data_IF_005958362275
#
_entry.id   IF_005958362275
#
_cell.length_a   1.000
_cell.length_b   1.000
_cell.length_c   1.000
_cell.angle_alpha   90.00
_cell.angle_beta   90.00
_cell.angle_gamma   90.00
#
_symmetry.space_group_name_H-M   'P 1'
#
loop_
_entity.id
_entity.type
_entity.pdbx_description
1 polymer ?
#
# COMPACT_ATOMS: atom_id res chain seq x y z
N UNK A 1 30.06 -11.56 -19.56
CA UNK A 1 28.01 -11.72 -19.39
C UNK A 1 28.00 -13.02 -19.25
N UNK A 2 27.60 -13.44 -17.73
CA UNK A 2 26.90 -14.80 -17.86
C UNK A 2 25.60 -14.92 -18.40
N UNK A 3 25.49 -15.60 -19.74
CA UNK A 3 24.08 -16.10 -20.11
C UNK A 3 23.10 -16.47 -19.47
N UNK A 4 22.00 -15.75 -18.42
CA UNK A 4 20.99 -16.54 -17.87
C UNK A 4 20.29 -17.71 -18.50
N UNK A 5 20.41 -18.59 -17.40
CA UNK A 5 19.76 -20.22 -18.12
C UNK A 5 18.07 -19.91 -17.18
N UNK A 6 17.00 -19.99 -18.48
CA UNK A 6 15.59 -20.37 -18.24
C UNK A 6 15.12 -21.48 -17.91
N UNK A 7 14.46 -22.07 -17.37
CA UNK A 7 13.70 -22.81 -16.89
C UNK A 7 12.18 -23.15 -16.97
N UNK A 8 11.38 -23.40 -17.95
CA UNK A 8 10.01 -23.37 -17.82
C UNK A 8 9.21 -24.55 -18.36
N UNK A 9 9.75 -25.65 -17.83
CA UNK A 9 8.97 -26.95 -18.32
C UNK A 9 7.47 -27.18 -17.94
N UNK A 10 7.16 -27.09 -17.25
CA UNK A 10 5.63 -26.89 -16.77
C UNK A 10 4.97 -26.15 -17.35
N UNK A 11 5.32 -25.01 -17.83
CA UNK A 11 4.50 -23.73 -19.04
C UNK A 11 4.78 -24.43 -20.17
N UNK A 12 5.81 -24.87 -20.58
CA UNK A 12 5.73 -25.85 -21.75
C UNK A 12 4.79 -27.19 -21.79
N UNK A 13 4.54 -28.00 -20.97
CA UNK A 13 3.51 -28.68 -20.68
C UNK A 13 2.28 -28.50 -20.57
N UNK A 14 2.06 -27.37 -19.84
CA UNK A 14 0.62 -26.39 -20.00
C UNK A 14 0.49 -25.94 -21.41
N UNK A 15 1.02 -25.24 -21.86
CA UNK A 15 0.59 -24.60 -23.71
C UNK A 15 0.78 -25.97 -24.28
N UNK A 16 1.43 -27.08 -24.05
CA UNK A 16 1.38 -28.11 -25.01
C UNK A 16 -0.03 -28.83 -25.02
N UNK A 17 -0.52 -29.23 -23.50
CA UNK A 17 -1.76 -29.58 -22.97
C UNK A 17 -3.09 -28.65 -23.50
N UNK A 18 -2.90 -27.53 -23.24
CA UNK A 18 -3.89 -26.54 -23.94
C UNK A 18 -4.62 -26.32 -24.87
N UNK A 19 -3.64 -26.90 -26.44
CA UNK A 19 -3.56 -26.71 -27.15
C UNK A 19 -3.63 -28.12 -27.49
N UNK A 20 -4.27 -29.11 -26.84
CA UNK A 20 -4.19 -30.87 -27.25
C UNK A 20 -3.03 -31.37 -28.19
N UNK A 21 -1.69 -30.47 -28.55
CA UNK A 21 -0.35 -31.17 -29.34
C UNK A 21 -0.29 -32.22 -28.39
N UNK A 22 0.74 -33.33 -29.14
CA UNK A 22 1.42 -34.49 -28.82
C UNK A 22 2.54 -34.10 -28.20
N UNK A 23 3.19 -34.41 -27.53
CA UNK A 23 4.59 -34.08 -27.57
C UNK A 23 5.73 -34.18 -28.82
N UNK A 24 5.29 -35.51 -29.62
CA UNK A 24 6.42 -35.51 -31.03
C UNK A 24 5.96 -34.24 -31.94
N UNK A 25 4.36 -34.03 -32.13
CA UNK A 25 4.44 -32.74 -32.91
C UNK A 25 4.45 -31.63 -32.36
N UNK A 26 4.54 -31.51 -31.13
CA UNK A 26 4.83 -30.16 -30.42
C UNK A 26 6.53 -29.96 -29.99
N UNK A 27 7.46 -30.88 -30.42
CA UNK A 27 8.76 -31.42 -30.66
C UNK A 27 9.63 -31.30 -32.01
N UNK A 28 8.40 -31.32 -32.64
CA UNK A 28 9.02 -31.49 -33.97
C UNK A 28 8.58 -30.06 -34.59
N UNK A 29 7.52 -29.24 -34.06
CA UNK A 29 6.77 -27.79 -34.63
C UNK A 29 8.25 -26.78 -33.57
N UNK A 30 9.02 -27.12 -32.78
CA UNK A 30 9.58 -26.82 -32.12
C UNK A 30 11.35 -27.04 -32.70
N UNK A 31 11.70 -27.55 -33.83
CA UNK A 31 12.53 -27.80 -34.48
C UNK A 31 13.36 -28.50 -34.05
N UNK A 32 13.40 -29.45 -32.47
CA UNK A 32 13.89 -29.76 -31.56
C UNK A 32 13.69 -31.81 -31.53
N UNK A 33 14.28 -32.41 -30.80
CA UNK A 33 14.10 -33.65 -30.35
C UNK A 33 12.95 -33.96 -29.63
N UNK A 34 12.14 -34.76 -29.58
CA UNK A 34 11.02 -35.29 -28.73
C UNK A 34 11.79 -35.32 -26.84
N UNK A 35 12.99 -36.24 -27.17
CA UNK A 35 13.79 -36.34 -26.33
C UNK A 35 14.31 -34.77 -25.35
N UNK A 36 14.90 -34.49 -26.36
CA UNK A 36 14.81 -32.79 -25.87
C UNK A 36 14.48 -32.32 -25.17
N UNK A 37 12.68 -31.99 -25.60
CA UNK A 37 11.86 -31.53 -25.24
C UNK A 37 11.15 -32.24 -24.14
N UNK A 38 11.27 -33.59 -23.53
CA UNK A 38 10.75 -34.28 -22.52
C UNK A 38 12.24 -33.42 -21.54
N UNK A 39 13.09 -33.63 -21.65
CA UNK A 39 14.08 -32.81 -20.83
C UNK A 39 14.09 -31.21 -20.38
N UNK A 40 13.36 -30.13 -21.20
CA UNK A 40 12.85 -29.36 -20.94
C UNK A 40 11.57 -28.95 -20.05
N UNK A 41 11.17 -29.91 -20.75
CA UNK A 41 9.20 -30.13 -19.96
C UNK A 41 9.86 -30.63 -18.36
N UNK A 42 10.65 -31.55 -17.95
CA UNK A 42 10.92 -31.88 -17.02
C UNK A 42 11.80 -30.95 -16.07
N UNK A 43 12.60 -29.84 -16.66
CA UNK A 43 13.48 -28.86 -16.56
C UNK A 43 14.81 -29.39 -15.97
N UNK A 44 15.17 -30.60 -16.59
CA UNK A 44 16.28 -30.98 -16.59
C UNK A 44 17.64 -30.16 -17.56
N UNK A 45 17.41 -29.36 -18.88
CA UNK A 45 17.78 -28.41 -19.31
C UNK A 45 16.58 -27.12 -19.40
N UNK A 46 18.09 -26.11 -19.12
CA UNK A 46 17.50 -25.15 -19.15
C UNK A 46 16.55 -24.15 -21.18
N UNK A 47 15.50 -23.49 -21.49
CA UNK A 47 15.96 -23.28 -22.55
C UNK A 47 16.81 -22.34 -23.29
N UNK A 48 16.84 -22.76 -24.31
CA UNK A 48 18.04 -21.96 -24.68
C UNK A 48 17.40 -20.27 -25.63
N UNK A 49 18.28 -19.26 -25.56
CA UNK A 49 17.49 -18.00 -26.42
C UNK A 49 17.18 -18.28 -27.64
N UNK A 50 17.73 -19.86 -28.48
CA UNK A 50 17.24 -19.85 -29.97
C UNK A 50 15.73 -20.37 -29.62
N UNK A 51 15.37 -21.03 -28.44
CA UNK A 51 14.12 -21.98 -28.13
C UNK A 51 13.20 -20.82 -28.16
N UNK A 52 13.29 -19.76 -27.22
CA UNK A 52 12.83 -19.06 -26.71
C UNK A 52 12.44 -17.84 -27.57
N UNK A 53 12.98 -17.40 -28.41
CA UNK A 53 12.45 -16.70 -29.34
C UNK A 53 11.97 -17.48 -30.29
N UNK A 54 11.84 -18.44 -30.46
CA UNK A 54 10.90 -19.98 -31.92
C UNK A 54 9.64 -19.78 -31.00
N UNK A 55 9.48 -20.03 -29.35
CA UNK A 55 8.40 -19.92 -28.65
C UNK A 55 7.65 -18.90 -28.82
N UNK A 56 8.09 -17.55 -28.65
CA UNK A 56 7.57 -16.28 -28.71
C UNK A 56 7.27 -15.99 -30.11
N UNK A 57 7.83 -16.28 -31.19
CA UNK A 57 7.09 -16.34 -32.52
C UNK A 57 5.60 -17.28 -32.36
N UNK A 58 5.46 -18.24 -32.22
CA UNK A 58 4.93 -19.48 -32.66
C UNK A 58 3.75 -19.07 -31.95
N UNK A 59 3.78 -18.64 -30.45
CA UNK A 59 2.73 -18.25 -29.50
C UNK A 59 3.34 -17.37 -28.70
N UNK A 60 3.31 -16.02 -29.09
CA UNK A 60 2.47 -14.71 -28.84
C UNK A 60 2.60 -14.07 -27.43
N UNK A 61 0.92 -14.93 -27.46
CA UNK A 61 -0.01 -14.75 -26.35
C UNK A 61 0.25 -15.52 -24.89
N UNK A 62 1.60 -16.21 -25.03
CA UNK A 62 1.34 -17.36 -24.04
C UNK A 62 3.48 -16.92 -23.32
N UNK A 63 3.86 -15.70 -24.02
CA UNK A 63 5.43 -16.23 -24.04
C UNK A 63 5.88 -14.99 -23.42
N UNK A 64 5.26 -13.48 -23.23
CA UNK A 64 5.62 -12.23 -23.16
C UNK A 64 5.66 -12.04 -21.30
N UNK A 65 5.38 -13.22 -20.53
CA UNK A 65 5.37 -13.19 -19.51
C UNK A 65 5.79 -13.92 -18.22
N UNK A 66 7.28 -14.56 -18.95
CA UNK A 66 8.15 -15.80 -17.94
C UNK A 66 9.06 -15.72 -17.05
N UNK A 67 9.11 -14.28 -16.38
CA UNK A 67 10.07 -14.51 -15.15
C UNK A 67 9.52 -13.67 -14.07
N UNK A 68 8.03 -13.17 -13.95
CA UNK A 68 7.86 -12.11 -13.04
C UNK A 68 6.88 -11.64 -11.98
N UNK A 69 5.97 -13.08 -11.90
CA UNK A 69 4.89 -12.61 -10.97
C UNK A 69 4.98 -13.72 -9.36
N UNK A 70 5.42 -14.92 -9.54
CA UNK A 70 5.58 -16.00 -8.20
C UNK A 70 7.03 -15.76 -7.89
N UNK A 71 8.05 -16.08 -8.54
CA UNK A 71 9.57 -15.60 -8.29
C UNK A 71 10.31 -14.19 -8.24
N UNK A 72 9.12 -13.50 -8.54
CA UNK A 72 9.59 -12.04 -8.14
C UNK A 72 9.04 -11.29 -7.34
N UNK A 73 7.74 -12.03 -6.59
CA UNK A 73 7.28 -11.96 -5.64
C UNK A 73 7.85 -11.99 -3.75
N UNK A 74 8.14 -13.72 -4.60
CA UNK A 74 8.90 -14.00 -3.38
C UNK A 74 10.53 -13.54 -3.74
N UNK A 75 11.45 -13.57 -4.69
CA UNK A 75 12.41 -13.15 -4.46
C UNK A 75 12.46 -11.37 -4.05
N UNK A 76 11.20 -10.49 -3.92
CA UNK A 76 10.73 -9.47 -3.80
C UNK A 76 11.08 -9.58 -1.79
N UNK A 77 10.53 -10.60 -1.79
CA UNK A 77 9.91 -11.21 -0.13
C UNK A 77 11.10 -11.19 0.63
N UNK A 78 11.72 -11.61 -0.15
CA UNK A 78 13.46 -12.51 0.25
C UNK A 78 14.25 -11.32 0.36
N UNK A 79 14.09 -10.86 -0.54
CA UNK A 79 14.94 -9.19 -0.66
C UNK A 79 14.58 -8.06 0.56
N UNK A 80 13.60 -8.19 0.73
CA UNK A 80 12.76 -7.28 2.10
C UNK A 80 13.25 -8.00 3.31
N UNK A 81 13.42 -9.22 3.62
CA UNK A 81 13.91 -10.09 5.00
C UNK A 81 15.59 -9.58 4.82
N UNK A 82 16.22 -9.97 3.94
CA UNK A 82 17.57 -9.64 3.70
C UNK A 82 18.16 -8.42 3.77
N UNK A 83 17.48 -7.57 3.50
CA UNK A 83 18.06 -5.98 3.79
C UNK A 83 17.92 -5.54 5.54
N UNK A 84 17.49 -6.47 6.29
CA UNK A 84 17.05 -6.69 7.53
C UNK A 84 19.02 -6.00 7.84
N UNK A 85 19.15 -4.84 9.15
CA UNK A 85 19.90 -4.92 9.84
C UNK A 85 21.21 -6.00 10.53
N UNK A 86 19.91 -6.97 10.41
CA UNK A 86 20.61 -8.11 11.24
C UNK A 86 21.40 -8.92 10.38
N UNK A 87 21.23 -8.73 9.10
CA UNK A 87 22.18 -9.46 8.20
C UNK A 87 23.58 -8.62 7.40
N UNK A 88 23.48 -7.22 8.27
CA UNK A 88 24.75 -6.13 7.80
C UNK A 88 25.99 -6.49 7.50
N UNK A 89 26.36 -7.82 8.54
CA UNK A 89 27.45 -8.42 8.51
C UNK A 89 28.09 -9.05 7.09
N UNK A 90 27.16 -10.02 6.48
CA UNK A 90 27.36 -10.70 5.88
C UNK A 90 26.10 -10.71 4.41
N UNK A 91 25.66 -9.41 3.66
CA UNK A 91 24.98 -8.81 2.96
C UNK A 91 25.02 -10.26 1.87
N UNK A 92 23.43 -10.66 1.07
CA UNK A 92 23.09 -11.44 0.53
C UNK A 92 22.67 -10.80 -0.68
N UNK A 93 23.55 -11.10 -1.86
CA UNK A 93 23.86 -10.70 -3.54
C UNK A 93 22.72 -10.53 -3.76
N UNK A 94 21.70 -9.72 -4.60
CA UNK A 94 20.48 -9.76 -4.98
C UNK A 94 20.14 -10.77 -6.23
N UNK A 95 20.87 -10.82 -6.82
CA UNK A 95 21.04 -12.46 -7.62
C UNK A 95 21.05 -13.63 -6.82
N UNK A 96 21.92 -13.60 -5.50
CA UNK A 96 21.52 -15.04 -4.67
C UNK A 96 20.43 -15.43 -4.04
N UNK A 97 19.29 -14.29 -3.81
CA UNK A 97 18.05 -14.06 -3.50
C UNK A 97 17.17 -14.27 -4.50
N UNK A 98 17.52 -13.74 -5.69
CA UNK A 98 16.76 -14.41 -7.14
C UNK A 98 16.55 -15.58 -6.97
N UNK A 99 17.92 -16.19 -7.43
CA UNK A 99 18.16 -17.91 -7.32
C UNK A 99 17.57 -18.63 -6.22
N UNK A 100 17.80 -18.55 -4.84
CA UNK A 100 17.05 -18.68 -3.76
C UNK A 100 15.34 -19.13 -4.34
N UNK A 101 14.70 -18.05 -4.03
CA UNK A 101 12.97 -17.51 -4.68
C UNK A 101 13.00 -18.89 -5.42
N UNK A 102 13.71 -18.88 -6.63
CA UNK A 102 13.53 -19.90 -7.69
C UNK A 102 13.47 -21.49 -7.69
N UNK A 103 14.78 -21.66 -6.91
CA UNK A 103 15.13 -22.66 -6.64
C UNK A 103 14.90 -23.78 -5.31
N UNK A 104 14.78 -22.72 -4.54
CA UNK A 104 14.46 -23.38 -3.13
C UNK A 104 13.04 -22.36 -2.50
N UNK A 105 11.77 -22.73 -3.24
CA UNK A 105 10.55 -21.67 -3.00
C UNK A 105 10.10 -21.84 -1.74
N UNK A 106 10.03 -22.98 -0.96
CA UNK A 106 9.33 -23.67 0.20
C UNK A 106 10.34 -22.74 1.36
N UNK A 107 12.08 -22.82 1.25
CA UNK A 107 12.63 -22.50 2.08
C UNK A 107 12.84 -21.18 2.23
N UNK A 108 12.32 -20.30 0.73
CA UNK A 108 12.61 -18.94 0.96
C UNK A 108 10.87 -18.47 1.61
N UNK A 109 9.82 -19.03 1.58
CA UNK A 109 8.25 -18.85 2.02
C UNK A 109 8.92 -19.06 3.73
N UNK A 110 9.26 -20.06 4.02
CA UNK A 110 9.80 -20.11 5.38
C UNK A 110 10.32 -18.97 6.13
N UNK A 111 11.67 -19.01 5.48
CA UNK A 111 12.29 -17.80 5.74
C UNK A 111 11.96 -16.73 5.67
N UNK A 112 11.46 -15.70 4.87
CA UNK A 112 10.52 -14.87 5.33
C UNK A 112 8.88 -14.66 5.81
N UNK A 113 8.12 -16.01 6.39
CA UNK A 113 7.54 -16.38 7.34
C UNK A 113 8.09 -16.26 8.88
N UNK A 114 9.39 -16.65 9.37
CA UNK A 114 10.58 -16.80 10.37
C UNK A 114 10.60 -15.13 10.36
N UNK A 115 11.45 -14.21 9.55
CA UNK A 115 11.37 -13.27 9.64
C UNK A 115 10.61 -12.16 10.25
N UNK A 116 9.42 -12.75 9.42
CA UNK A 116 8.13 -12.04 10.07
C UNK A 116 7.65 -12.13 11.23
N UNK A 117 7.99 -13.66 11.71
CA UNK A 117 7.73 -13.97 13.20
C UNK A 117 8.38 -12.97 13.77
N UNK A 118 9.82 -13.34 13.70
CA UNK A 118 10.77 -12.37 14.54
C UNK A 118 10.74 -11.19 14.57
N UNK A 119 10.43 -10.47 13.09
CA UNK A 119 9.75 -8.97 13.34
C UNK A 119 8.37 -8.50 14.07
N UNK A 120 7.32 -9.75 14.18
CA UNK A 120 6.38 -9.62 15.14
C UNK A 120 6.87 -9.86 16.97
N UNK A 121 8.00 -10.88 17.05
CA UNK A 121 8.01 -10.78 18.07
C UNK A 121 9.35 -9.73 19.11
N UNK A 122 9.57 -8.71 17.99
CA UNK A 122 10.33 -7.71 18.36
C UNK A 122 9.31 -6.48 18.60
N UNK A 123 8.26 -6.28 17.86
CA UNK A 123 7.45 -6.12 17.88
C UNK A 123 6.18 -5.98 19.16
N UNK A 124 6.54 -7.27 19.53
CA UNK A 124 5.27 -8.34 20.65
C UNK A 124 5.69 -7.35 22.03
N UNK A 125 7.65 -7.55 21.67
CA UNK A 125 8.17 -6.96 22.93
C UNK A 125 8.12 -5.65 23.32
N UNK A 126 7.42 -4.76 22.19
CA UNK A 126 7.33 -3.06 22.51
C UNK A 126 6.03 -3.08 22.60
N UNK A 127 5.16 -4.08 22.52
CA UNK A 127 3.42 -4.00 22.94
C UNK A 127 3.88 -3.87 24.71
N UNK A 128 4.62 -5.18 24.87
CA UNK A 128 4.54 -5.67 26.35
C UNK A 128 5.42 -4.36 26.91
N UNK A 129 6.57 -3.91 26.73
CA UNK A 129 7.24 -2.72 27.23
C UNK A 129 6.05 -1.65 27.39
N UNK A 130 5.77 -0.89 26.12
CA UNK A 130 4.40 -0.10 26.45
C UNK A 130 3.17 -0.61 27.37
N UNK A 131 2.64 -1.80 27.31
CA UNK A 131 1.70 -2.20 28.14
C UNK A 131 1.75 -2.06 29.72
N UNK A 132 3.51 -2.36 29.99
CA UNK A 132 3.45 -2.57 31.10
C UNK A 132 4.27 -0.82 31.59
N UNK A 133 3.63 -0.27 30.70
CA UNK A 133 4.15 1.53 31.21
C UNK A 133 2.82 2.03 30.50
N UNK A 134 1.72 1.31 30.73
CA UNK A 134 0.30 1.88 29.74
C UNK A 134 -0.77 0.99 30.21
N UNK A 135 -0.93 0.56 31.32
CA UNK A 135 -1.93 0.20 32.55
C UNK A 135 -2.99 -0.83 31.55
N UNK A 136 -2.65 -1.40 30.28
CA UNK A 136 -3.73 -1.90 29.88
C UNK A 136 -3.35 -3.55 28.74
N UNK A 137 -3.16 -4.56 30.37
CA UNK A 137 -3.47 -5.64 30.01
C UNK A 137 -4.16 -6.43 29.41
N UNK A 138 -3.87 -7.10 27.98
CA UNK A 138 -4.35 -8.32 26.94
C UNK A 138 -3.42 -8.33 25.85
N UNK A 139 -3.11 -9.53 25.61
CA UNK A 139 -2.25 -9.30 24.20
C UNK A 139 -2.60 -10.07 23.25
N UNK A 140 -4.15 -9.24 23.29
CA UNK A 140 -5.26 -9.63 21.58
C UNK A 140 -4.65 -8.99 21.01
N UNK A 141 -4.59 -8.47 19.83
CA UNK A 141 -4.51 -7.27 18.84
C UNK A 141 -6.24 -6.38 18.76
N UNK A 142 -6.03 -5.90 18.45
CA UNK A 142 -7.23 -4.77 18.72
C UNK A 142 -7.55 -4.96 17.12
N UNK A 143 -9.21 -5.29 16.68
CA UNK A 143 -10.04 -5.34 15.48
C UNK A 143 -9.57 -4.45 14.76
N UNK A 144 -9.47 -3.27 15.04
CA UNK A 144 -8.74 -1.88 13.88
C UNK A 144 -7.45 -2.14 13.59
N UNK A 145 -6.48 -3.06 14.55
CA UNK A 145 -5.00 -3.23 13.80
C UNK A 145 -5.09 -4.74 12.75
N UNK A 146 -5.83 -5.58 13.17
CA UNK A 146 -6.27 -6.76 12.26
C UNK A 146 -6.62 -6.51 10.71
N UNK A 147 -7.35 -5.30 10.75
CA UNK A 147 -7.47 -4.56 9.27
C UNK A 147 -6.71 -4.25 8.74
N UNK A 148 -6.53 -3.35 9.39
CA UNK A 148 -5.17 -2.47 8.96
C UNK A 148 -3.83 -3.23 8.41
N UNK A 149 -3.52 -4.10 9.07
CA UNK A 149 -2.32 -5.21 8.61
C UNK A 149 -2.76 -6.04 7.25
N UNK A 150 -4.58 -6.58 7.25
CA UNK A 150 -4.52 -6.91 6.09
C UNK A 150 -4.66 -6.34 5.34
N UNK A 151 -5.16 -4.84 4.90
CA UNK A 151 -4.68 -3.97 4.04
C UNK A 151 -3.70 -3.95 3.73
N UNK A 152 -2.63 -4.12 4.64
CA UNK A 152 -1.01 -3.71 4.20
C UNK A 152 -0.79 -5.04 3.46
N UNK A 153 -0.85 -6.53 4.38
CA UNK A 153 -0.20 -7.65 3.50
C UNK A 153 -1.33 -7.66 2.26
N UNK A 154 -2.42 -7.30 1.84
CA UNK A 154 -3.16 -7.06 0.43
C UNK A 154 -2.39 -6.26 -0.43
N UNK A 155 -1.02 -5.80 -0.29
CA UNK A 155 -0.29 -4.47 -0.91
C UNK A 155 -1.25 -3.21 -1.44
N UNK A 156 -2.34 -3.28 -0.11
CA UNK A 156 -3.01 -1.79 -0.41
C UNK A 156 -4.35 -2.08 -1.83
N UNK A 157 -4.10 -3.40 -2.50
CA UNK A 157 -4.96 -2.99 -3.59
C UNK A 157 -5.84 -4.39 -3.49
N UNK A 158 -6.99 -4.17 -3.94
CA UNK A 158 -8.34 -5.44 -4.05
C UNK A 158 -8.15 -5.55 -5.17
N UNK A 159 -7.73 -6.32 -6.27
CA UNK A 159 -8.46 -6.58 -7.72
C UNK A 159 -9.58 -6.96 -8.22
N UNK A 160 -9.61 -7.53 -7.88
CA UNK A 160 -11.69 -7.98 -7.74
C UNK A 160 -12.58 -6.81 -7.93
N UNK A 161 -12.52 -6.33 -6.30
CA UNK A 161 -13.41 -5.22 -6.23
C UNK A 161 -12.59 -3.70 -7.02
N UNK A 162 -11.74 -3.66 -7.14
CA UNK A 162 -11.41 -2.81 -7.84
C UNK A 162 -12.14 -2.15 -9.84
N UNK A 163 -11.69 -3.41 -10.07
CA UNK A 163 -12.16 -3.61 -11.25
C UNK A 163 -13.60 -3.82 -11.52
N UNK A 164 -14.39 -4.71 -10.29
CA UNK A 164 -15.87 -4.35 -10.43
C UNK A 164 -16.28 -2.53 -10.08
N UNK A 165 -15.29 -1.85 -9.42
CA UNK A 165 -15.59 -0.57 -8.97
C UNK A 165 -15.40 0.27 -10.39
N UNK A 166 -14.82 0.20 -11.39
CA UNK A 166 -14.07 0.37 -12.81
C UNK A 166 -15.43 0.37 -13.53
N UNK A 167 -16.12 -1.11 -13.32
CA UNK A 167 -17.18 -1.25 -14.24
C UNK A 167 -18.00 -0.66 -13.87
N UNK A 168 -18.58 -0.11 -12.51
CA UNK A 168 -19.66 0.48 -11.96
C UNK A 168 -19.40 1.93 -12.45
N UNK A 169 -18.03 2.72 -12.22
CA UNK A 169 -18.17 3.82 -13.04
C UNK A 169 -18.51 4.26 -14.39
N UNK A 170 -17.92 3.37 -15.20
CA UNK A 170 -18.09 3.30 -16.44
C UNK A 170 -19.25 3.18 -17.09
N UNK A 171 -20.48 2.61 -16.13
CA UNK A 171 -21.97 3.04 -16.20
C UNK A 171 -22.51 4.44 -15.82
N UNK A 172 -21.44 4.94 -14.92
CA UNK A 172 -22.59 6.59 -14.19
C UNK A 172 -21.75 7.61 -15.15
N UNK A 173 -20.34 7.67 -15.36
CA UNK A 173 -19.96 8.75 -15.65
C UNK A 173 -19.57 9.63 -16.80
N UNK A 174 -20.49 8.79 -17.90
CA UNK A 174 -20.52 9.35 -18.80
C UNK A 174 -19.43 9.57 -19.72
N UNK A 175 -19.04 10.31 -20.18
CA UNK A 175 -17.99 11.23 -20.88
C UNK A 175 -16.42 12.07 -19.73
N UNK A 176 -17.13 12.06 -18.41
CA UNK A 176 -16.56 13.00 -17.33
C UNK A 176 -15.42 11.70 -16.18
N UNK A 177 -14.65 12.93 -15.95
CA UNK A 177 -13.65 11.39 -15.65
C UNK A 177 -14.29 10.65 -13.91
N UNK A 178 -14.73 11.50 -13.23
CA UNK A 178 -15.80 10.47 -12.50
C UNK A 178 -17.40 11.01 -12.28
N UNK A 179 -18.23 9.98 -11.23
CA UNK A 179 -19.25 10.08 -11.40
C UNK A 179 -19.82 11.22 -11.18
N UNK A 180 -21.13 12.32 -11.31
CA UNK A 180 -21.75 13.31 -11.06
C UNK A 180 -22.63 12.96 -9.62
N UNK A 181 -22.36 13.39 -8.68
CA UNK A 181 -23.78 13.13 -7.54
C UNK A 181 -25.15 12.71 -7.89
N UNK A 182 -25.58 13.15 -9.21
CA UNK A 182 -27.08 13.03 -10.05
C UNK A 182 -27.06 11.74 -10.70
N UNK A 183 -26.25 11.42 -11.18
CA UNK A 183 -25.95 10.28 -12.06
C UNK A 183 -25.64 9.13 -10.58
N UNK A 184 -25.19 9.06 -9.49
CA UNK A 184 -25.09 8.30 -8.82
C UNK A 184 -26.57 7.53 -7.78
N UNK A 185 -26.85 9.06 -7.47
CA UNK A 185 -28.56 9.20 -6.90
C UNK A 185 -29.18 8.50 -7.99
N UNK A 186 -29.66 8.92 -8.99
CA UNK A 186 -30.18 7.72 -9.90
C UNK A 186 -30.54 6.89 -10.15
N UNK A 187 -28.93 6.44 -10.03
CA UNK A 187 -28.58 4.88 -10.17
C UNK A 187 -29.26 4.26 -8.69
N UNK A 188 -28.93 5.00 -7.41
CA UNK A 188 -29.51 4.30 -5.85
C UNK A 188 -31.01 4.61 -6.33
N UNK A 189 -31.53 5.43 -6.79
CA UNK A 189 -33.09 5.63 -6.62
C UNK A 189 -33.69 4.31 -7.70
N UNK A 190 -33.20 4.29 -9.00
CA UNK A 190 -33.87 3.91 -9.82
C UNK A 190 -33.19 2.45 -9.99
N UNK A 191 -32.48 1.84 -9.96
CA UNK A 191 -31.97 0.39 -10.15
C UNK A 191 -31.50 -0.46 -8.47
N UNK A 192 -31.73 0.58 -7.45
CA UNK A 192 -31.71 0.01 -6.30
C UNK A 192 -32.64 0.45 -4.98
N UNK A 193 -33.64 1.17 -5.90
CA UNK A 193 -34.96 1.51 -5.21
C UNK A 193 -34.71 2.37 -4.00
N UNK A 194 -33.69 3.16 -3.48
CA UNK A 194 -33.63 3.60 -2.64
C UNK A 194 -33.71 4.94 -2.42
N UNK A 195 -34.93 5.95 -1.06
CA UNK A 195 -35.01 7.04 -1.41
C UNK A 195 -33.77 7.37 -0.69
N UNK A 196 -33.31 8.80 -1.06
CA UNK A 196 -32.59 10.02 -0.24
C UNK A 196 -33.19 11.11 0.28
N UNK A 197 -33.02 11.11 1.43
CA UNK A 197 -32.95 12.15 1.96
C UNK A 197 -32.13 13.08 2.53
N UNK A 198 -31.81 14.14 2.09
CA UNK A 198 -31.13 15.16 2.89
C UNK A 198 -31.78 15.81 4.05
N UNK A 199 -30.61 15.64 5.63
CA UNK A 199 -31.34 15.59 6.45
C UNK A 199 -29.94 16.26 7.80
N UNK A 200 -29.75 17.51 8.38
CA UNK A 200 -28.83 18.04 8.90
C UNK A 200 -28.76 16.49 10.35
N UNK A 201 -27.55 16.03 10.13
CA UNK A 201 -27.72 14.59 10.98
C UNK A 201 -26.31 14.90 12.01
N UNK A 202 -26.40 14.31 12.96
CA UNK A 202 -25.11 14.08 13.50
C UNK A 202 -24.11 12.94 13.18
N UNK A 203 -24.82 12.04 12.17
CA UNK A 203 -24.15 11.34 11.09
C UNK A 203 -23.95 11.81 9.92
N UNK A 204 -22.56 11.15 9.57
CA UNK A 204 -22.43 11.79 7.58
C UNK A 204 -23.54 10.94 6.95
N UNK A 205 -23.69 10.14 7.16
CA UNK A 205 -24.72 9.01 6.62
C UNK A 205 -25.25 7.86 7.45
N UNK A 206 -26.49 8.08 6.98
CA UNK A 206 -27.43 6.54 7.90
C UNK A 206 -28.63 5.94 6.61
N UNK A 207 -28.17 4.78 6.82
CA UNK A 207 -28.84 3.61 5.93
C UNK A 207 -29.49 2.73 6.74
N UNK A 208 -30.89 2.53 6.54
CA UNK A 208 -32.16 2.13 7.11
C UNK A 208 -32.40 0.60 5.80
N UNK A 209 -31.93 -0.09 6.18
CA UNK A 209 -31.98 -1.43 5.32
C UNK A 209 -33.50 -1.76 4.91
N UNK A 210 -34.30 -1.71 5.84
CA UNK A 210 -35.92 -2.43 5.92
C UNK A 210 -36.32 -1.26 5.67
N UNK A 211 -36.35 0.10 5.38
CA UNK A 211 -37.09 1.05 4.42
C UNK A 211 -36.39 1.61 3.69
N UNK A 212 -35.21 0.89 3.05
CA UNK A 212 -34.54 1.28 1.92
C UNK A 212 -33.79 3.16 2.18
N UNK A 213 -33.91 4.09 3.12
CA UNK A 213 -33.65 5.24 3.41
C UNK A 213 -32.47 5.51 3.83
N UNK A 214 -32.03 6.43 2.84
CA UNK A 214 -30.55 6.78 3.22
C UNK A 214 -30.75 8.16 3.44
N UNK A 215 -30.43 8.69 4.49
CA UNK A 215 -29.90 10.02 4.95
C UNK A 215 -28.64 10.78 4.79
N UNK A 216 -28.64 11.53 4.37
CA UNK A 216 -27.18 12.41 4.08
C UNK A 216 -27.13 13.83 4.61
N UNK A 217 -25.81 13.74 5.66
CA UNK A 217 -25.98 15.58 6.04
C UNK A 217 -25.51 16.66 4.78
N UNK A 218 -26.35 17.33 4.70
CA UNK A 218 -26.09 18.02 3.39
C UNK A 218 -24.97 19.45 4.03
N UNK A 219 -24.87 19.26 5.56
CA UNK A 219 -23.80 20.82 5.81
C UNK A 219 -22.64 19.72 5.13
N UNK A 220 -22.41 18.65 4.57
CA UNK A 220 -20.86 18.43 4.31
C UNK A 220 -20.53 18.70 3.22
N UNK A 221 -18.82 18.99 3.05
CA UNK A 221 -18.22 19.52 1.22
C UNK A 221 -18.90 18.04 0.45
N UNK A 222 -18.89 19.15 -0.55
CA UNK A 222 -19.80 18.65 -2.10
C UNK A 222 -18.98 17.32 -2.28
N UNK A 223 -17.13 17.24 -1.93
CA UNK A 223 -16.79 15.94 -2.59
C UNK A 223 -16.99 14.59 -1.17
N UNK A 224 -17.48 15.02 -0.27
CA UNK A 224 -17.59 14.43 1.26
C UNK A 224 -19.05 13.48 1.03
N UNK A 225 -20.22 14.87 0.50
CA UNK A 225 -21.47 14.07 -0.15
C UNK A 225 -21.36 13.03 -1.63
N UNK A 226 -20.74 13.58 -2.01
CA UNK A 226 -20.67 12.64 -3.17
C UNK A 226 -20.05 11.21 -2.83
N UNK A 227 -18.81 11.15 -2.08
CA UNK A 227 -18.26 10.22 -1.73
C UNK A 227 -19.16 9.25 -0.88
N UNK A 228 -20.29 9.31 0.31
CA UNK A 228 -20.81 9.23 1.20
C UNK A 228 -22.10 8.14 0.18
N UNK A 229 -22.62 9.12 -1.12
CA UNK A 229 -23.35 7.98 -1.82
C UNK A 229 -22.65 7.36 -3.04
N UNK A 230 -21.51 7.46 -3.39
CA UNK A 230 -20.56 6.59 -4.16
C UNK A 230 -20.45 5.56 -3.20
N UNK A 231 -20.28 5.47 -1.62
CA UNK A 231 -19.81 4.29 -1.38
C UNK A 231 -21.30 3.53 -0.91
N UNK A 232 -22.61 4.36 -0.20
CA UNK A 232 -23.64 3.24 0.02
C UNK A 232 -23.79 2.48 -1.13
N UNK A 233 -23.95 3.46 -2.88
CA UNK A 233 -24.16 2.27 -3.93
C UNK A 233 -22.95 1.48 -3.66
N UNK A 234 -21.68 1.66 -3.72
CA UNK A 234 -20.84 0.40 -4.22
C UNK A 234 -20.86 -0.93 -2.72
N UNK A 235 -20.87 -0.26 -1.79
CA UNK A 235 -21.53 -1.07 -0.66
C UNK A 235 -22.83 -2.33 -1.08
N UNK A 236 -23.63 -1.66 -1.68
CA UNK A 236 -24.76 -2.45 -1.97
C UNK A 236 -24.30 -3.05 -3.34
N UNK A 237 -23.89 -2.67 -4.46
CA UNK A 237 -23.60 -3.11 -5.67
C UNK A 237 -22.63 -4.38 -5.64
N UNK A 238 -21.68 -3.92 -4.70
CA UNK A 238 -20.71 -5.23 -4.44
C UNK A 238 -20.90 -5.65 -3.57
N UNK A 239 -21.84 -6.36 -2.91
CA UNK A 239 -21.84 -7.27 -1.71
C UNK A 239 -21.51 -8.42 -1.81
N UNK A 240 -21.55 -8.84 -2.94
CA UNK A 240 -21.30 -10.12 -2.95
C UNK A 240 -19.55 -10.45 -3.47
N UNK A 241 -19.20 -9.32 -3.80
CA UNK A 241 -17.69 -9.39 -3.81
C UNK A 241 -16.83 -8.68 -3.01
N UNK A 242 -17.52 -7.75 -1.73
CA UNK A 242 -16.81 -7.47 -0.54
C UNK A 242 -16.87 -8.73 0.34
N UNK A 243 -18.52 -9.29 0.49
CA UNK A 243 -18.39 -10.49 1.29
C UNK A 243 -17.56 -11.80 1.16
N UNK A 244 -17.36 -11.73 -0.22
CA UNK A 244 -16.20 -13.24 -0.57
C UNK A 244 -15.17 -13.30 -0.32
N UNK A 245 -14.14 -11.76 0.07
CA UNK A 245 -13.29 -10.78 0.10
C UNK A 245 -12.97 -11.18 1.91
N UNK A 246 -14.10 -10.17 2.41
CA UNK A 246 -13.96 -10.71 4.13
C UNK A 246 -14.18 -12.24 4.44
N UNK A 247 -14.81 -13.05 3.72
CA UNK A 247 -14.90 -14.56 4.41
C UNK A 247 -14.03 -15.14 4.12
N UNK A 248 -13.01 -14.59 3.39
CA UNK A 248 -11.59 -15.60 2.27
C UNK A 248 -10.28 -14.94 3.70
N UNK A 249 -10.64 -13.47 4.48
CA UNK A 249 -10.15 -13.39 5.00
C UNK A 249 -9.29 -14.04 6.68
N UNK A 250 -8.35 -14.03 6.96
CA UNK A 250 -7.50 -14.76 8.14
C UNK A 250 -8.35 -13.83 9.46
N UNK A 251 -8.99 -13.39 9.16
CA UNK A 251 -9.51 -12.36 10.77
C UNK A 251 -10.26 -13.30 11.59
N UNK A 252 -10.33 -12.75 12.81
CA UNK A 252 -10.57 -13.76 13.66
C UNK A 252 -11.89 -13.27 14.42
N UNK A 253 -11.98 -12.29 14.79
CA UNK A 253 -13.16 -11.59 15.04
C UNK A 253 -14.34 -10.79 14.64
N UNK A 254 -15.89 -11.42 14.29
CA UNK A 254 -17.07 -10.57 13.97
C UNK A 254 -16.63 -8.98 13.54
N UNK A 255 -16.26 -8.28 14.67
CA UNK A 255 -15.77 -6.70 15.03
C UNK A 255 -14.67 -6.57 13.72
N UNK A 256 -13.52 -7.26 13.74
CA UNK A 256 -12.78 -6.83 12.95
C UNK A 256 -13.29 -7.16 11.20
N UNK A 257 -13.84 -8.70 11.06
CA UNK A 257 -14.97 -8.80 9.40
C UNK A 257 -15.63 -7.86 9.05
N UNK A 258 -16.46 -7.27 10.24
CA UNK A 258 -17.23 -5.91 9.83
C UNK A 258 -16.86 -4.42 9.56
N UNK A 259 -15.28 -4.38 10.35
CA UNK A 259 -14.57 -3.22 10.13
C UNK A 259 -14.09 -3.47 8.85
N UNK A 260 -13.84 -4.54 8.05
CA UNK A 260 -12.93 -5.13 6.77
C UNK A 260 -14.23 -4.64 5.71
N UNK A 261 -15.28 -5.34 6.31
CA UNK A 261 -16.40 -4.55 5.03
C UNK A 261 -16.41 -3.26 5.32
N UNK A 262 -16.56 -2.72 6.30
CA UNK A 262 -16.71 -0.58 6.18
C UNK A 262 -15.09 -0.54 5.41
N UNK A 263 -13.93 -1.03 5.24
CA UNK A 263 -13.10 -0.87 4.74
C UNK A 263 -12.65 -0.42 3.24
N UNK A 264 -13.43 -1.81 3.06
CA UNK A 264 -13.52 -2.34 1.58
C UNK A 264 -14.89 -1.26 0.76
N UNK A 265 -15.78 -1.36 1.42
CA UNK A 265 -17.16 -0.25 1.05
C UNK A 265 -16.43 1.23 0.59
N UNK A 266 -16.01 1.75 1.51
CA UNK A 266 -14.46 2.89 1.55
C UNK A 266 -13.80 2.95 0.06
N UNK A 267 -13.02 1.75 -0.16
CA UNK A 267 -12.08 1.31 -0.91
C UNK A 267 -12.78 1.43 -2.65
N UNK A 268 -13.82 0.93 -2.17
CA UNK A 268 -14.63 0.77 -3.57
C UNK A 268 -15.13 1.99 -3.69
N UNK A 269 -15.98 3.06 -2.86
CA UNK A 269 -16.03 4.18 -3.18
C UNK A 269 -15.02 5.03 -3.94
N UNK A 270 -13.98 4.69 -3.37
CA UNK A 270 -12.85 5.29 -3.93
C UNK A 270 -12.31 4.81 -5.52
N UNK A 271 -12.27 3.77 -5.62
CA UNK A 271 -12.50 3.14 -6.73
C UNK A 271 -13.14 3.66 -7.84
N UNK A 272 -14.68 3.95 -7.63
CA UNK A 272 -16.19 3.96 -8.22
C UNK A 272 -15.33 5.91 -8.59
N UNK A 273 -15.23 6.44 -7.82
CA UNK A 273 -14.89 8.05 -7.87
C UNK A 273 -13.53 8.15 -8.97
N UNK A 274 -12.81 7.22 -8.49
CA UNK A 274 -11.44 7.50 -9.44
C UNK A 274 -11.14 6.53 -10.21
N UNK A 275 -12.04 5.93 -11.30
CA UNK A 275 -11.42 4.77 -12.12
C UNK A 275 -10.08 4.49 -12.65
N UNK A 276 -9.49 3.51 -11.79
CA UNK A 276 -8.31 2.91 -11.80
C UNK A 276 -7.21 3.45 -13.32
N UNK A 277 -7.71 3.13 -14.37
CA UNK A 277 -6.76 3.08 -15.62
C UNK A 277 -6.75 4.62 -16.00
N UNK A 278 -7.85 5.64 -15.84
CA UNK A 278 -8.29 7.08 -15.87
C UNK A 278 -7.35 7.29 -14.56
N UNK A 279 -7.73 6.99 -13.85
CA UNK A 279 -6.33 8.27 -12.49
C UNK A 279 -5.74 7.98 -12.57
N UNK A 280 -5.33 6.52 -12.83
CA UNK A 280 -3.44 6.28 -13.42
C UNK A 280 -2.46 6.95 -14.38
N UNK A 281 -3.51 6.92 -15.48
CA UNK A 281 -3.29 7.96 -16.41
C UNK A 281 -3.17 9.55 -16.35
N UNK A 282 -4.08 10.16 -15.47
CA UNK A 282 -3.67 11.46 -15.06
C UNK A 282 -3.08 11.69 -14.31
N UNK A 283 -2.67 10.86 -13.31
CA UNK A 283 -1.72 10.91 -12.18
C UNK A 283 -0.76 11.33 -12.94
N UNK A 284 -0.16 9.84 -13.91
CA UNK A 284 1.10 10.38 -14.68
C UNK A 284 1.55 11.64 -15.23
N UNK A 285 0.63 11.98 -15.86
CA UNK A 285 0.52 13.08 -17.06
C UNK A 285 0.57 14.46 -16.16
N UNK A 286 0.11 14.53 -14.97
CA UNK A 286 0.44 15.95 -14.17
C UNK A 286 1.57 15.53 -13.11
N UNK A 287 2.88 14.51 -13.12
CA UNK A 287 3.49 14.30 -12.20
C UNK A 287 3.12 13.87 -10.93
N UNK A 288 1.47 13.42 -10.60
CA UNK A 288 1.02 13.01 -9.06
C UNK A 288 0.58 14.65 -8.71
N UNK A 289 0.43 15.48 -9.29
CA UNK A 289 -0.24 17.11 -8.58
C UNK A 289 -1.18 16.73 -7.79
N UNK A 290 -1.29 16.69 -6.87
CA UNK A 290 -2.65 16.19 -5.66
C UNK A 290 -3.99 17.29 -6.11
N UNK A 291 -3.61 18.70 -6.30
CA UNK A 291 -4.55 19.34 -6.32
C UNK A 291 -4.91 19.56 -7.69
N UNK A 292 -4.35 19.25 -8.96
CA UNK A 292 -4.80 18.89 -9.96
C UNK A 292 -5.52 17.41 -10.28
N UNK A 293 -5.66 16.69 -9.43
CA UNK A 293 -6.03 15.45 -9.41
C UNK A 293 -7.27 15.50 -8.80
N UNK A 294 -7.25 16.17 -7.95
CA UNK A 294 -8.70 16.66 -7.13
C UNK A 294 -9.81 17.55 -7.48
N UNK A 295 -9.47 18.37 -8.40
CA UNK A 295 -10.08 19.46 -9.15
C UNK A 295 -10.72 18.19 -10.58
N UNK A 296 -9.73 17.62 -11.35
CA UNK A 296 -10.46 16.72 -12.37
C UNK A 296 -11.37 15.74 -11.93
N UNK A 297 -11.22 15.29 -10.54
CA UNK A 297 -11.96 14.38 -10.55
C UNK A 297 -13.16 14.29 -9.36
N UNK A 298 -13.28 15.91 -8.93
CA UNK A 298 -14.04 16.19 -7.78
C UNK A 298 -13.82 15.96 -6.76
N UNK A 299 -12.63 15.07 -6.22
CA UNK A 299 -12.51 14.42 -4.97
C UNK A 299 -12.09 15.54 -3.85
N UNK A 300 -11.65 15.33 -2.77
CA UNK A 300 -11.06 15.91 -1.44
C UNK A 300 -9.76 15.25 -1.43
N UNK A 301 -8.34 16.21 -0.91
CA UNK A 301 -7.39 15.92 -1.14
C UNK A 301 -6.85 14.28 -0.59
N UNK A 302 -7.42 14.44 0.68
CA UNK A 302 -7.27 12.79 1.32
C UNK A 302 -7.71 12.04 0.20
N UNK A 303 -8.67 12.10 -0.56
CA UNK A 303 -9.51 10.84 -1.23
C UNK A 303 -8.66 10.27 -1.88
N UNK A 304 -7.89 12.00 -2.73
CA UNK A 304 -6.94 11.54 -3.86
C UNK A 304 -5.79 10.93 -3.57
N UNK A 305 -5.06 10.84 -2.40
CA UNK A 305 -3.94 10.75 -2.04
C UNK A 305 -4.22 9.02 -1.60
N UNK A 306 -5.11 9.07 -1.01
CA UNK A 306 -5.50 7.50 -0.51
C UNK A 306 -5.59 6.94 -2.04
N UNK A 307 -6.18 7.51 -2.95
CA UNK A 307 -6.26 6.87 -4.27
C UNK A 307 -5.14 6.52 -4.90
N UNK A 308 -4.26 7.45 -5.15
CA UNK A 308 -2.98 7.35 -5.49
C UNK A 308 -2.22 5.77 -4.52
N UNK A 309 -2.41 5.81 -3.30
CA UNK A 309 -2.00 4.55 -2.72
C UNK A 309 -2.05 3.23 -2.67
N UNK A 310 -3.43 3.07 -3.85
CA UNK A 310 -3.95 1.91 -4.05
C UNK A 310 -3.40 1.25 -5.72
N UNK A 311 -2.94 1.77 -5.73
CA UNK A 311 -2.11 2.07 -7.42
C UNK A 311 -1.80 0.58 -7.78
N UNK A 312 -1.66 -0.53 -7.21
CA UNK A 312 -0.63 -1.40 -7.39
C UNK A 312 -1.28 -3.12 -8.35
N UNK A 313 -2.28 -2.71 -9.26
CA UNK A 313 -2.75 -3.55 -10.43
C UNK A 313 -1.57 -4.44 -10.81
N UNK A 314 -1.47 -5.12 -11.12
CA UNK A 314 -0.53 -6.45 -11.92
C UNK A 314 -0.92 -5.93 -13.42
N UNK A 315 0.62 -5.97 -13.87
CA UNK A 315 0.18 -5.24 -15.41
C UNK A 315 0.64 -3.47 -15.65
N UNK A 316 -0.31 -3.04 -14.55
CA UNK A 316 -0.65 -1.25 -14.98
C UNK A 316 -0.54 -0.68 -13.52
N UNK A 317 0.40 -1.18 -12.59
CA UNK A 317 1.02 -0.26 -11.37
C UNK A 317 1.58 1.06 -11.77
N UNK A 318 1.10 2.14 -10.24
CA UNK A 318 0.98 3.32 -10.61
C UNK A 318 2.87 3.57 -9.77
N UNK A 319 3.21 4.36 -9.30
CA UNK A 319 4.87 4.53 -8.87
C UNK A 319 3.98 3.99 -7.14
N UNK A 320 4.97 2.81 -6.63
CA UNK A 320 5.07 2.69 -4.85
C UNK A 320 4.82 3.70 -4.12
N UNK A 321 3.72 4.39 -3.95
CA UNK A 321 3.72 5.18 -2.54
C UNK A 321 3.17 4.87 -1.05
N UNK A 322 3.78 5.65 -0.41
CA UNK A 322 2.78 5.36 1.30
C UNK A 322 1.91 6.59 1.26
N UNK A 323 1.41 6.13 1.78
CA UNK A 323 0.05 7.40 2.71
C UNK A 323 -0.04 7.00 4.48
N UNK A 324 -0.20 8.55 4.59
CA UNK A 324 -0.74 8.57 6.15
C UNK A 324 -1.16 9.66 6.83
N UNK A 325 -1.83 9.34 7.94
CA UNK A 325 -2.62 10.02 8.56
C UNK A 325 -2.48 10.65 9.79
N UNK A 326 -1.77 11.55 9.91
CA UNK A 326 -1.54 11.88 11.69
C UNK A 326 -2.41 12.83 12.19
N UNK A 327 -2.55 12.80 13.57
CA UNK A 327 -3.29 14.09 14.44
C UNK A 327 -2.90 15.23 15.02
N UNK A 328 -2.63 15.68 16.01
CA UNK A 328 -1.74 16.77 16.67
C UNK A 328 -1.04 16.23 17.63
N UNK A 329 -1.43 15.25 17.60
CA UNK A 329 -0.93 14.40 18.93
C UNK A 329 0.27 13.35 18.28
N UNK A 330 0.34 13.31 17.20
CA UNK A 330 1.15 12.37 16.01
C UNK A 330 0.81 11.50 16.11
N UNK A 331 -0.24 10.86 16.46
CA UNK A 331 -0.90 9.41 16.52
C UNK A 331 -1.09 9.20 14.83
N UNK A 332 -0.91 8.11 14.22
CA UNK A 332 -0.97 7.99 13.30
C UNK A 332 -2.09 7.15 12.96
N UNK A 333 -3.26 7.71 12.71
CA UNK A 333 -5.19 7.45 12.42
C UNK A 333 -5.22 6.75 11.39
N UNK A 334 -4.16 6.68 10.07
CA UNK A 334 -4.33 5.84 9.20
C UNK A 334 -2.74 5.36 8.25
N UNK A 335 -2.48 4.64 7.71
CA UNK A 335 -1.60 4.20 7.14
C UNK A 335 -1.83 3.31 5.99
N UNK A 336 -1.37 3.09 4.83
CA UNK A 336 -0.72 2.22 3.70
C UNK A 336 0.28 2.37 3.03
N UNK A 337 1.00 1.40 3.03
CA UNK A 337 2.19 1.64 2.13
C UNK A 337 2.53 0.40 0.94
N UNK A 338 2.89 0.97 -0.36
CA UNK A 338 2.84 0.07 -1.35
C UNK A 338 4.71 0.18 -1.17
N UNK A 339 5.75 0.84 -0.33
CA UNK A 339 6.53 1.29 -0.46
C UNK A 339 7.25 0.40 0.63
N UNK A 340 8.62 0.14 0.95
CA UNK A 340 9.60 -0.55 1.91
C UNK A 340 9.75 0.14 3.34
N UNK A 341 8.98 1.51 3.20
CA UNK A 341 8.71 2.84 4.36
C UNK A 341 7.92 2.07 5.22
N UNK A 342 8.74 1.33 6.50
CA UNK A 342 8.16 0.72 7.52
C UNK A 342 7.58 2.01 8.61
N UNK A 343 6.19 2.28 8.57
CA UNK A 343 5.92 3.28 9.94
C UNK A 343 5.83 2.22 11.50
N UNK A 344 6.54 2.69 12.31
CA UNK A 344 6.32 2.16 13.66
C UNK A 344 4.76 2.15 13.91
N UNK A 345 4.80 1.06 14.31
CA UNK A 345 3.81 0.51 14.97
C UNK A 345 3.08 1.10 16.05
N UNK A 346 3.83 1.50 17.33
CA UNK A 346 3.73 2.33 18.42
C UNK A 346 4.89 2.87 18.84
N UNK A 347 4.84 3.99 19.69
CA UNK A 347 5.49 4.73 20.24
C UNK A 347 6.24 6.33 19.42
N UNK A 348 5.40 6.85 18.86
CA UNK A 348 5.09 8.04 18.43
C UNK A 348 5.81 8.05 16.52
N UNK A 349 5.34 8.57 15.87
CA UNK A 349 6.45 9.08 14.79
C UNK A 349 7.45 10.28 15.01
N UNK A 350 8.91 9.97 14.64
CA UNK A 350 9.88 10.76 14.52
C UNK A 350 9.19 12.33 14.32
N UNK A 351 9.87 12.92 15.15
CA UNK A 351 9.92 14.46 15.52
C UNK A 351 10.39 14.99 14.35
N UNK A 352 11.37 14.64 13.79
CA UNK A 352 12.54 15.21 12.23
C UNK A 352 11.69 14.89 11.00
N UNK A 353 10.00 14.56 11.06
CA UNK A 353 9.23 13.93 10.14
C UNK A 353 8.17 15.34 9.78
N UNK A 354 8.55 15.55 8.57
CA UNK A 354 7.74 17.45 8.35
C UNK A 354 5.85 17.10 8.19
N UNK A 355 5.59 15.59 8.63
CA UNK A 355 3.79 15.81 8.77
C UNK A 355 3.63 16.13 10.00
N UNK A 356 4.83 16.25 10.96
CA UNK A 356 4.08 17.25 12.54
C UNK A 356 4.23 18.74 12.48
N UNK A 357 5.04 19.47 11.52
CA UNK A 357 4.86 20.63 10.58
C UNK A 357 3.39 21.17 10.48
N UNK A 358 3.50 20.12 9.14
CA UNK A 358 2.10 19.85 8.37
C UNK A 358 0.51 20.29 9.39
N UNK A 359 0.87 19.50 10.54
CA UNK A 359 -0.24 19.38 11.58
C UNK A 359 -0.42 20.91 12.12
N UNK A 360 0.55 20.96 12.04
CA UNK A 360 0.51 22.57 13.15
C UNK A 360 0.37 23.42 11.98
N UNK A 361 0.15 23.85 10.61
CA UNK A 361 -0.03 24.89 9.56
C UNK A 361 -1.07 24.22 8.45
N UNK A 362 -2.08 24.44 8.78
CA UNK A 362 -3.16 23.95 7.90
C UNK A 362 -3.30 24.88 6.53
N UNK A 363 -3.48 23.81 5.57
CA UNK A 363 -3.53 24.27 4.21
C UNK A 363 -2.38 24.25 3.36
N UNK A 364 -1.02 24.44 4.21
CA UNK A 364 -0.18 24.66 3.25
C UNK A 364 0.40 23.08 3.26
N UNK A 365 1.39 22.74 1.76
CA UNK A 365 1.62 21.73 1.26
C UNK A 365 3.24 21.88 1.95
N UNK A 366 3.83 21.45 2.60
CA UNK A 366 5.18 21.10 2.48
C UNK A 366 5.83 19.97 2.00
N UNK A 367 7.27 19.86 1.91
CA UNK A 367 8.01 18.66 1.39
C UNK A 367 9.03 18.50 1.54
N UNK A 368 9.29 17.16 1.76
CA UNK A 368 11.15 16.42 2.76
C UNK A 368 10.88 15.35 1.92
N UNK A 369 12.99 15.50 1.76
CA UNK A 369 13.75 14.45 1.20
C UNK A 369 13.79 14.01 2.61
N UNK A 370 13.41 12.77 2.64
CA UNK A 370 14.09 12.17 3.95
C UNK A 370 14.97 10.51 3.86
N UNK A 371 15.77 10.36 4.88
CA UNK A 371 16.48 9.04 4.96
C UNK A 371 16.30 8.30 6.12
N UNK A 372 15.82 7.14 5.91
CA UNK A 372 15.65 6.07 6.78
C UNK A 372 17.11 5.60 7.35
N UNK A 373 17.02 4.74 8.54
CA UNK A 373 18.54 4.16 9.18
C UNK A 373 18.92 3.11 8.55
N UNK A 374 17.99 2.91 7.67
CA UNK A 374 18.77 1.58 6.41
C UNK A 374 19.42 2.34 5.04
N UNK A 375 19.25 3.88 5.01
CA UNK A 375 20.19 4.74 4.17
C UNK A 375 18.79 4.59 3.20
N UNK A 376 17.35 4.08 3.00
CA UNK A 376 16.78 4.59 1.86
C UNK A 376 16.12 5.84 2.38
N UNK A 377 15.90 6.70 0.87
CA UNK A 377 15.38 7.68 0.85
C UNK A 377 14.12 8.23 0.00
N UNK A 378 12.86 8.74 0.96
CA UNK A 378 11.92 8.82 0.41
C UNK A 378 11.58 10.38 -0.13
N UNK A 379 11.18 10.91 -1.12
CA UNK A 379 10.52 12.16 -1.10
C UNK A 379 9.03 11.74 -0.99
N UNK A 380 8.77 12.96 0.37
CA UNK A 380 7.07 13.27 0.95
C UNK A 380 6.96 14.37 0.45
N UNK A 381 5.48 14.52 0.41
CA UNK A 381 4.56 16.02 0.70
C UNK A 381 4.00 15.62 2.14
N UNK A 382 3.73 16.61 2.74
CA UNK A 382 2.72 16.64 3.96
C UNK A 382 1.58 17.75 3.50
N UNK A 383 0.33 18.04 3.97
CA UNK A 383 -0.36 19.22 4.42
C UNK A 383 -1.25 19.02 5.38
N UNK A 384 -1.39 19.68 6.35
CA UNK A 384 -2.71 20.34 6.83
C UNK A 384 -4.32 20.24 6.50
N UNK A 385 -5.00 19.41 7.17
CA UNK A 385 -6.48 19.37 6.61
C UNK A 385 -7.47 19.68 8.19
N UNK A 386 -8.59 20.46 7.66
CA UNK A 386 -9.74 20.69 8.78
C UNK A 386 -11.10 20.23 8.47
N UNK A 387 -11.55 19.21 9.11
CA UNK A 387 -12.54 19.09 8.81
C UNK A 387 -13.32 19.36 9.87
N UNK A 388 -14.69 20.61 9.11
CA UNK A 388 -15.33 21.38 9.98
C UNK A 388 -16.34 20.13 10.80
N UNK A 389 -16.71 21.33 12.08
CA UNK A 389 -18.05 20.28 12.96
C UNK A 389 -19.23 20.68 13.08
N UNK A 390 -19.42 21.67 11.89
CA UNK A 390 -21.00 22.12 11.47
C UNK A 390 -21.46 23.03 12.79
N UNK A 391 -20.86 23.43 13.79
CA UNK A 391 -21.15 24.15 15.07
C UNK A 391 -20.02 25.23 15.44
N UNK A 392 -20.28 26.17 15.77
CA UNK A 392 -19.20 26.48 16.17
C UNK A 392 -18.79 26.18 17.70
N UNK A 393 -19.43 25.66 18.72
CA UNK A 393 -19.93 25.38 19.70
C UNK A 393 -18.77 23.71 19.81
N UNK A 394 -18.14 23.11 18.46
CA UNK A 394 -17.82 21.85 17.97
C UNK A 394 -16.07 21.86 18.01
N UNK A 395 -15.47 21.40 18.33
CA UNK A 395 -14.17 21.42 18.00
C UNK A 395 -13.52 21.06 16.75
N UNK A 396 -13.49 21.65 15.21
CA UNK A 396 -13.19 21.08 14.13
C UNK A 396 -12.14 20.08 13.97
N UNK A 397 -12.11 18.88 13.55
CA UNK A 397 -11.42 17.82 14.01
C UNK A 397 -10.16 18.20 12.97
N UNK A 398 -8.96 18.00 13.24
CA UNK A 398 -7.41 18.59 12.52
C UNK A 398 -6.48 17.19 12.41
N UNK A 399 -6.11 17.13 11.11
CA UNK A 399 -5.29 16.00 11.22
C UNK A 399 -4.02 16.08 9.80
N UNK A 400 -2.72 15.86 9.66
CA UNK A 400 -2.16 15.76 8.36
C UNK A 400 -2.34 15.08 8.10
N UNK A 401 -1.93 14.87 6.35
CA UNK A 401 -2.05 13.87 5.78
C UNK A 401 -0.28 13.75 5.27
N UNK A 402 0.23 12.93 5.14
CA UNK A 402 1.64 12.83 4.32
C UNK A 402 1.64 12.08 3.27
N UNK A 403 1.93 12.09 1.86
CA UNK A 403 1.95 11.19 0.99
C UNK A 403 3.66 10.73 0.08
N UNK A 404 4.66 10.06 -0.11
CA UNK A 404 5.49 9.77 -0.39
C UNK A 404 6.05 8.96 -1.74
N UNK A 405 7.26 8.40 -1.96
CA UNK A 405 7.82 7.72 -2.79
C UNK A 405 9.19 7.43 -2.61
N UNK A 406 10.16 6.58 -3.18
CA UNK A 406 11.28 6.16 -2.63
C UNK A 406 11.52 7.29 -3.67
N UNK A 407 13.19 8.31 -3.25
CA UNK A 407 13.80 9.32 -4.60
C UNK A 407 13.67 8.67 -5.79
N UNK A 408 14.33 7.25 -6.09
CA UNK A 408 14.01 7.05 -7.39
C UNK A 408 13.24 7.27 -8.38
N UNK A 409 12.22 7.77 -7.92
CA UNK A 409 10.52 7.63 -8.48
C UNK A 409 10.50 9.69 -8.71
N UNK A 410 11.01 10.25 -8.03
CA UNK A 410 11.42 11.36 -8.02
C UNK A 410 10.80 12.61 -9.17
N UNK A 411 11.78 12.21 -10.65
CA UNK A 411 11.26 12.46 -11.81
C UNK A 411 9.54 12.71 -11.92
N UNK A 412 8.57 11.52 -11.52
CA UNK A 412 7.31 11.33 -11.92
C UNK A 412 6.44 12.19 -10.80
N UNK A 413 7.06 12.91 -9.26
CA UNK A 413 6.25 13.06 -8.39
C UNK A 413 7.00 15.07 -8.51
N UNK A 414 5.93 15.69 -8.24
CA UNK A 414 6.03 16.72 -8.85
C UNK A 414 6.78 18.15 -7.60
N UNK A 415 5.97 17.26 -6.19
CA UNK A 415 6.75 17.95 -5.16
C UNK A 415 8.16 17.31 -4.70
N UNK A 416 8.60 16.66 -5.70
CA UNK A 416 10.04 16.47 -5.54
C UNK A 416 10.91 18.00 -6.38
N UNK A 417 10.41 18.75 -7.03
CA UNK A 417 10.86 19.90 -7.55
C UNK A 417 11.46 20.55 -6.36
N UNK A 418 10.86 20.97 -5.55
CA UNK A 418 11.15 21.45 -4.19
C UNK A 418 12.65 20.83 -3.16
N UNK A 419 12.81 20.23 -3.29
CA UNK A 419 13.92 19.57 -3.20
C UNK A 419 14.84 19.37 -3.90
N UNK A 420 16.63 19.24 -3.72
CA UNK A 420 17.55 18.42 -4.17
C UNK A 420 17.66 16.84 -4.12
N UNK A 421 17.47 16.27 -4.44
CA UNK A 421 17.24 14.73 -4.32
C UNK A 421 18.32 14.16 -4.27
N UNK A 422 19.38 14.31 -4.97
CA UNK A 422 20.98 14.52 -5.45
C UNK A 422 21.79 15.00 -4.75
N UNK A 423 21.45 15.86 -3.67
CA UNK A 423 22.13 16.77 -2.56
C UNK A 423 22.79 15.86 -1.46
N UNK A 424 23.37 15.07 -1.08
CA UNK A 424 23.39 14.11 0.25
C UNK A 424 23.18 14.50 1.07
N UNK A 425 23.43 16.01 1.60
CA UNK A 425 23.49 17.26 2.59
C UNK A 425 21.75 17.36 2.95
N UNK A 426 21.07 17.74 1.99
CA UNK A 426 19.42 17.41 2.02
C UNK A 426 18.42 16.48 2.37
N UNK A 427 18.92 15.30 2.90
CA UNK A 427 17.63 14.49 3.21
C UNK A 427 18.43 14.77 5.20
N UNK A 428 16.69 14.83 4.96
CA UNK A 428 16.77 14.62 6.95
C UNK A 428 16.78 13.64 7.11
N UNK A 429 17.84 13.10 8.53
CA UNK A 429 18.25 11.86 8.73
C UNK A 429 17.00 11.73 9.78
N UNK A 430 15.80 10.74 9.44
CA UNK A 430 14.69 10.07 10.03
C UNK A 430 14.76 8.86 10.62
N UNK A 431 14.06 8.56 11.85
CA UNK A 431 13.87 7.37 12.53
C UNK A 431 12.47 6.65 12.50
N UNK A 432 12.56 5.30 12.59
CA UNK A 432 11.01 5.08 12.71
C UNK A 432 10.44 5.48 14.16
N UNK A 433 10.75 5.13 15.33
CA UNK A 433 10.56 6.18 16.76
C UNK A 433 11.63 6.28 17.68
N UNK A 434 11.99 6.94 18.29
CA UNK A 434 12.84 7.42 18.83
C UNK A 434 13.35 5.81 19.91
N UNK A 435 12.61 5.35 20.77
CA UNK A 435 12.40 4.06 21.07
C UNK A 435 13.41 2.99 20.37
N UNK A 436 13.46 2.87 19.41
CA UNK A 436 13.67 1.36 18.17
C UNK A 436 14.87 2.44 17.09
N UNK A 437 15.31 3.88 17.03
CA UNK A 437 16.07 4.11 16.60
C UNK A 437 17.14 3.92 16.78
N UNK A 438 18.17 3.59 15.76
CA UNK A 438 19.52 3.35 15.84
C UNK A 438 20.68 4.07 15.66
N UNK A 439 20.09 5.71 15.41
CA UNK A 439 20.85 6.48 15.26
C UNK A 439 21.48 7.14 16.60
N UNK A 440 22.79 7.09 16.84
CA UNK A 440 23.24 7.66 17.87
C UNK A 440 23.14 8.91 18.50
N UNK A 441 23.59 9.62 16.99
CA UNK A 441 23.74 11.24 16.54
C UNK A 441 22.69 11.86 16.68
N UNK A 442 21.43 11.77 17.00
CA UNK A 442 20.41 12.81 17.20
C UNK A 442 20.13 13.67 18.22
N UNK A 443 20.22 14.78 18.12
CA UNK A 443 19.60 16.16 19.13
C UNK A 443 18.37 15.97 19.33
N UNK A 444 17.60 15.61 18.22
CA UNK A 444 16.10 15.68 18.86
C UNK A 444 15.33 14.38 19.49
N UNK A 445 16.31 13.50 19.88
CA UNK A 445 16.40 12.12 20.32
C UNK A 445 15.51 12.66 21.79
N UNK A 446 14.13 12.01 21.59
CA UNK A 446 13.62 12.06 23.07
C UNK A 446 13.62 11.23 24.06
N UNK A 447 13.67 9.78 23.66
CA UNK A 447 13.75 8.78 24.74
C UNK A 447 14.99 7.65 23.90
N UNK A 448 15.34 6.93 25.00
CA UNK A 448 16.54 6.44 24.87
C UNK A 448 16.13 4.85 24.04
N UNK A 449 16.91 3.87 22.99
CA UNK A 449 16.70 2.84 22.88
C UNK A 449 16.26 2.42 23.42
N UNK A 450 15.06 1.37 23.46
CA UNK A 450 14.84 0.39 24.33
C UNK A 450 15.45 -1.00 23.96
N UNK A 451 16.18 -1.50 23.09
CA UNK A 451 17.07 -2.64 23.14
C UNK A 451 18.22 -2.41 23.64
N UNK A 452 19.22 -0.93 24.01
CA UNK A 452 20.50 -0.74 23.98
C UNK A 452 20.55 -0.08 25.66
N UNK A 453 21.81 -0.43 26.05
CA UNK A 453 22.42 0.47 27.54
C UNK A 453 22.15 1.83 27.14
N UNK A 454 22.52 2.74 28.16
CA UNK A 454 22.22 4.38 28.31
C UNK A 454 23.73 4.11 28.98
N UNK A 455 24.53 5.01 28.50
CA UNK A 455 25.55 5.72 29.57
C UNK A 455 25.28 7.23 30.04
N UNK A 456 25.11 7.57 31.40
CA UNK A 456 25.41 8.80 31.59
C UNK A 456 25.98 9.30 32.57
N UNK A 457 27.07 10.27 32.11
CA UNK A 457 28.30 10.89 32.94
C UNK A 457 27.41 12.19 33.77
N UNK A 458 27.85 12.27 34.83
CA UNK A 458 27.18 13.11 35.73
C UNK A 458 28.05 14.70 35.56
N UNK A 459 29.25 14.34 34.88
CA UNK A 459 30.27 15.45 34.48
C UNK A 459 30.18 15.98 33.28
N UNK A 460 29.53 15.57 32.44
CA UNK A 460 29.39 15.67 31.04
C UNK A 460 27.64 15.81 30.51
N UNK A 461 27.55 17.18 30.18
CA UNK A 461 25.79 17.32 29.41
C UNK A 461 26.27 17.53 28.16
N UNK A 462 26.19 16.88 27.34
CA UNK A 462 25.62 16.84 25.94
C UNK A 462 24.26 17.27 25.62
N UNK A 463 24.17 17.61 24.50
CA UNK A 463 22.58 17.55 23.88
C UNK A 463 21.27 16.72 24.40
N UNK A 464 21.51 15.34 24.01
CA UNK A 464 20.59 15.07 25.02
C UNK A 464 21.51 14.50 26.27
N UNK A 465 20.71 14.25 27.19
CA UNK A 465 21.48 13.70 29.02
C UNK A 465 22.32 12.08 29.27
N UNK A 466 22.26 11.54 27.22
CA UNK A 466 22.69 10.37 27.76
C UNK A 466 23.48 9.98 26.56
N UNK A 467 24.65 9.12 26.34
CA UNK A 467 24.90 8.70 25.24
C UNK A 467 24.56 7.08 25.04
N UNK A 468 24.15 6.37 23.70
CA UNK A 468 23.91 4.89 23.51
C UNK A 468 25.25 4.17 23.46
N UNK A 469 25.47 3.19 24.54
CA UNK A 469 26.46 2.28 24.45
C UNK A 469 26.22 0.68 24.99
#
# INVERSE_FOLDING_TARGET
MTRQRIFAGSRLKSLRHDRGIRQADFAATLDISTSYLSQIEHDDRPLTPALLGRLQKLFPLGWEEVAADAGDRRAGALREAAADPLFAAQPLAPEQLERAALQQPQLADQFVALHAAYRRAGQRLQIIDEALTGGTAEGSRLPWEEVRDWFHDAGNYVDTIDRAAEALAAELRGDAPSPSIESIERRLQGALGISIVYRQSQSLRDFDATMRHLVIDPSQPPESRRFQLAHQYAALALASEIAAVVEASPLRTTAARQLLHVGLANYAAGAVLMPYAAFRASARAVRHDIDRLRLDYGVSFEQACHRLSTLQRPGARGIPMFFCRVDMAGNITKRHSATRLQFARFGGACPLWIVHEAAAIPDRILFQLAETPDGLRYVSMAKGLVKPSGSYARSPRRYAVALGCEAQYAGDFVYADGVDVNAPQAATRIGPSCRICPRDDCDQRAFPPSDRPILVDPDRRDVVPYRIG
#
